data_IF_386830897273
#
_entry.id   IF_386830897273
#
_cell.length_a   1.000
_cell.length_b   1.000
_cell.length_c   1.000
_cell.angle_alpha   90.00
_cell.angle_beta   90.00
_cell.angle_gamma   90.00
#
_symmetry.space_group_name_H-M   'P 1'
#
loop_
_entity.id
_entity.type
_entity.pdbx_description
1 polymer ?
#
# COMPACT_ATOMS: atom_id res chain seq x y z
N UNK A 1 25.95 -6.33 -62.08
CA UNK A 1 25.84 -7.35 -60.88
C UNK A 1 26.10 -6.29 -59.48
N UNK A 2 24.67 -5.95 -58.89
CA UNK A 2 24.60 -4.83 -58.35
C UNK A 2 24.41 -5.55 -56.45
N UNK A 3 25.61 -5.23 -56.03
CA UNK A 3 25.59 -5.45 -54.39
C UNK A 3 24.78 -4.90 -53.83
N UNK A 4 23.50 -5.44 -53.51
CA UNK A 4 22.37 -5.43 -52.45
C UNK A 4 23.11 -5.51 -50.85
N UNK A 5 23.11 -4.21 -50.14
CA UNK A 5 23.72 -3.91 -48.95
C UNK A 5 22.33 -4.34 -47.73
N UNK A 6 22.24 -5.58 -47.41
CA UNK A 6 21.12 -5.53 -46.18
C UNK A 6 21.27 -4.85 -45.13
N UNK A 7 20.66 -3.78 -44.73
CA UNK A 7 20.37 -2.70 -43.33
C UNK A 7 19.75 -3.51 -42.60
N UNK A 8 20.70 -4.48 -42.29
CA UNK A 8 20.19 -5.11 -40.64
C UNK A 8 20.15 -4.32 -39.53
N UNK A 9 18.78 -3.08 -39.12
CA UNK A 9 18.94 -2.09 -37.89
C UNK A 9 18.40 -2.96 -37.09
N UNK A 10 19.45 -4.06 -36.23
CA UNK A 10 19.52 -4.35 -35.34
C UNK A 10 19.29 -3.15 -34.06
N UNK A 11 18.03 -3.10 -33.47
CA UNK A 11 17.97 -2.90 -32.61
C UNK A 11 18.18 -3.21 -31.04
N UNK A 12 19.47 -3.30 -31.15
CA UNK A 12 20.42 -3.04 -29.55
C UNK A 12 19.80 -2.06 -28.42
N UNK A 13 18.61 -2.53 -28.05
CA UNK A 13 18.11 -1.71 -26.76
C UNK A 13 19.12 -2.34 -25.82
N UNK A 14 20.55 -1.49 -25.50
CA UNK A 14 21.51 -2.02 -24.53
C UNK A 14 20.21 -1.77 -22.85
N UNK A 15 19.86 -2.70 -22.72
CA UNK A 15 19.68 -3.00 -21.75
C UNK A 15 20.35 -3.28 -20.62
N UNK A 16 21.22 -1.84 -20.40
CA UNK A 16 21.71 -1.71 -19.18
C UNK A 16 20.86 -1.33 -17.86
N UNK A 17 20.88 -1.94 -16.81
CA UNK A 17 20.05 -1.99 -15.76
C UNK A 17 20.86 -0.75 -15.48
N UNK A 18 20.31 0.59 -16.20
CA UNK A 18 20.30 1.99 -15.33
C UNK A 18 19.89 1.93 -13.86
N UNK A 19 20.88 2.14 -13.43
CA UNK A 19 21.13 2.20 -11.58
C UNK A 19 19.75 2.73 -11.04
N UNK A 20 18.56 2.79 -11.07
CA UNK A 20 17.33 3.25 -10.30
C UNK A 20 17.59 2.93 -9.27
N UNK A 21 17.22 4.30 -8.60
CA UNK A 21 16.43 4.41 -7.18
C UNK A 21 15.91 3.67 -6.83
N UNK A 22 15.61 3.40 -5.41
CA UNK A 22 14.21 2.50 -5.12
C UNK A 22 13.39 3.41 -5.26
N UNK A 23 13.07 4.76 -4.97
CA UNK A 23 12.19 5.15 -5.58
C UNK A 23 11.72 5.37 -6.91
N UNK A 24 12.34 5.31 -8.13
CA UNK A 24 11.88 5.27 -9.15
C UNK A 24 11.80 3.32 -9.84
N UNK A 25 12.27 2.93 -9.14
CA UNK A 25 12.03 1.06 -8.36
C UNK A 25 10.48 0.84 -8.63
N UNK A 26 10.22 1.35 -7.49
CA UNK A 26 8.94 1.26 -6.95
C UNK A 26 7.92 1.82 -7.46
N UNK A 27 8.11 3.71 -7.89
CA UNK A 27 7.38 4.18 -8.84
C UNK A 27 6.92 3.22 -10.28
N UNK A 28 7.99 2.65 -10.88
CA UNK A 28 6.96 1.95 -11.76
C UNK A 28 6.89 0.76 -11.53
N UNK A 29 6.93 0.23 -10.26
CA UNK A 29 6.40 -1.14 -9.88
C UNK A 29 4.55 -0.60 -9.92
N UNK A 30 4.63 0.35 -9.41
CA UNK A 30 2.93 0.84 -8.93
C UNK A 30 2.15 1.51 -10.19
N UNK A 31 3.10 2.00 -10.67
CA UNK A 31 2.61 2.69 -12.59
C UNK A 31 2.29 1.05 -13.26
N UNK A 32 2.81 0.34 -12.80
CA UNK A 32 2.36 -0.85 -14.11
C UNK A 32 1.52 -1.61 -13.34
N UNK A 33 0.89 -1.96 -12.26
CA UNK A 33 -0.06 -2.82 -11.27
C UNK A 33 -0.90 -1.69 -11.65
N UNK A 34 -1.31 -0.02 -11.09
CA UNK A 34 -2.45 0.55 -11.27
C UNK A 34 -2.72 1.03 -12.89
N UNK A 35 -1.93 1.45 -13.67
CA UNK A 35 -2.15 2.23 -15.00
C UNK A 35 -3.12 0.79 -16.02
N UNK A 36 -3.12 -0.02 -15.49
CA UNK A 36 -3.66 -1.06 -16.46
C UNK A 36 -5.11 -1.32 -16.23
N UNK A 37 -4.96 -1.85 -15.08
CA UNK A 37 -6.50 -1.77 -14.03
C UNK A 37 -7.26 -0.60 -13.81
N UNK A 38 -6.97 0.52 -13.84
CA UNK A 38 -8.05 1.44 -14.22
C UNK A 38 -8.25 1.79 -15.55
N UNK A 39 -7.12 0.94 -16.48
CA UNK A 39 -7.71 1.01 -18.26
C UNK A 39 -8.90 0.07 -18.29
N UNK A 40 -8.59 -0.83 -17.59
CA UNK A 40 -10.19 -2.18 -17.26
C UNK A 40 -11.48 -1.42 -16.85
N UNK A 41 -10.85 -1.16 -15.76
CA UNK A 41 -12.52 -0.46 -14.78
C UNK A 41 -12.95 0.70 -15.74
N UNK A 42 -12.36 1.40 -16.72
CA UNK A 42 -13.03 2.20 -17.83
C UNK A 42 -13.26 1.42 -19.08
N UNK A 43 -13.42 0.69 -19.20
CA UNK A 43 -13.83 -0.62 -20.39
C UNK A 43 -15.20 -0.73 -19.88
N UNK A 44 -15.31 -0.98 -18.61
CA UNK A 44 -16.29 -1.80 -17.87
C UNK A 44 -17.57 -0.50 -17.78
N UNK A 45 -17.74 -0.44 -18.82
CA UNK A 45 -19.02 1.38 -18.64
C UNK A 45 -20.28 1.58 -17.82
N UNK A 46 -20.33 0.84 -16.53
CA UNK A 46 -21.49 1.13 -15.63
C UNK A 46 -21.32 2.15 -14.59
N UNK A 47 -21.59 3.19 -14.51
CA UNK A 47 -21.15 4.20 -13.06
C UNK A 47 -22.09 4.17 -12.28
N UNK A 48 -21.29 3.07 -11.14
CA UNK A 48 -22.30 3.03 -10.41
C UNK A 48 -20.97 3.27 -8.67
N UNK A 49 -21.63 3.39 -7.38
CA UNK A 49 -21.03 3.95 -6.16
C UNK A 49 -19.44 2.82 -6.26
N UNK A 50 -19.99 1.77 -6.78
CA UNK A 50 -19.29 0.50 -6.66
C UNK A 50 -18.20 0.70 -7.34
N UNK A 51 -18.07 1.74 -8.21
CA UNK A 51 -16.59 2.22 -9.03
C UNK A 51 -15.82 2.86 -7.87
N UNK A 52 -15.71 3.42 -7.02
CA UNK A 52 -14.79 4.25 -6.03
C UNK A 52 -14.21 3.15 -5.17
N UNK A 53 -14.95 2.30 -4.80
CA UNK A 53 -14.67 0.87 -4.26
C UNK A 53 -14.00 -0.01 -4.90
N UNK A 54 -14.10 -0.30 -6.31
CA UNK A 54 -13.22 -1.01 -6.97
C UNK A 54 -12.21 -0.16 -7.24
N UNK A 55 -11.73 1.05 -7.44
CA UNK A 55 -10.34 1.72 -7.92
C UNK A 55 -9.44 1.74 -6.15
N UNK A 56 -10.41 2.45 -5.48
CA UNK A 56 -9.51 2.18 -3.91
C UNK A 56 -9.17 1.01 -3.92
N UNK A 57 -9.40 -0.34 -3.73
CA UNK A 57 -9.38 -1.97 -3.83
C UNK A 57 -8.16 -2.26 -4.68
N UNK A 58 -8.30 -1.96 -6.10
CA UNK A 58 -6.81 -1.38 -7.32
C UNK A 58 -6.20 -0.87 -6.90
N UNK A 59 -6.37 0.49 -6.21
CA UNK A 59 -5.11 1.17 -5.94
C UNK A 59 -4.28 1.08 -4.78
N UNK A 60 -5.05 0.34 -3.88
CA UNK A 60 -4.93 -0.51 -2.36
C UNK A 60 -4.07 -1.53 -2.84
N UNK A 61 -4.20 -2.47 -3.80
CA UNK A 61 -3.91 -3.46 -4.06
C UNK A 61 -2.54 -3.41 -5.22
N UNK A 62 -2.01 -2.17 -5.97
CA UNK A 62 -1.32 -1.99 -6.39
C UNK A 62 0.05 -1.32 -5.73
N UNK A 63 -0.64 -0.42 -4.43
CA UNK A 63 0.38 0.04 -3.37
C UNK A 63 0.98 -1.35 -2.53
N UNK A 64 0.13 -2.56 -2.18
CA UNK A 64 0.69 -3.57 -1.43
C UNK A 64 1.80 -4.33 -2.13
N UNK A 65 1.60 -4.58 -3.59
CA UNK A 65 2.33 -5.39 -5.03
C UNK A 65 3.53 -4.45 -4.90
N UNK A 66 3.31 -3.32 -4.72
CA UNK A 66 4.74 -2.31 -5.12
C UNK A 66 5.72 -2.27 -3.69
N UNK A 67 5.00 -2.88 -2.84
CA UNK A 67 5.77 -2.36 -1.17
C UNK A 67 6.02 -4.03 -0.67
N UNK A 68 5.96 -5.04 -1.09
CA UNK A 68 6.04 -6.72 -1.11
C UNK A 68 7.07 -6.77 -0.58
N UNK A 69 8.31 -6.18 -0.30
CA UNK A 69 9.40 -6.20 0.68
C UNK A 69 8.75 -5.41 2.06
N UNK A 70 7.86 -5.17 2.53
CA UNK A 70 7.60 -4.75 3.90
C UNK A 70 6.54 -5.90 4.23
N UNK A 71 6.45 -6.06 5.56
CA UNK A 71 5.31 -7.18 5.84
C UNK A 71 3.84 -6.56 6.21
N UNK A 72 3.50 -5.38 6.60
CA UNK A 72 2.38 -4.61 5.90
C UNK A 72 1.72 -4.88 5.27
N UNK A 73 2.46 -5.03 3.60
CA UNK A 73 1.79 -4.97 2.91
C UNK A 73 0.81 -6.65 2.42
N UNK A 74 2.31 -7.25 2.90
CA UNK A 74 1.47 -8.62 2.93
C UNK A 74 0.08 -9.25 3.63
N UNK A 75 -0.08 -8.04 4.89
CA UNK A 75 -1.19 -8.15 6.05
C UNK A 75 -2.34 -7.38 4.96
N UNK A 76 -1.75 -6.20 4.16
CA UNK A 76 -2.72 -5.34 3.44
C UNK A 76 -3.13 -6.31 2.21
N UNK A 77 -2.65 -7.08 1.42
CA UNK A 77 -2.74 -8.04 0.59
C UNK A 77 -3.76 -8.91 0.83
N UNK A 78 -3.59 -9.18 2.24
CA UNK A 78 -4.83 -10.46 3.00
C UNK A 78 -6.04 -9.83 3.30
N UNK A 79 -5.92 -8.98 3.61
CA UNK A 79 -6.85 -7.92 4.21
C UNK A 79 -7.97 -7.86 2.78
N UNK A 80 -7.08 -7.34 1.37
CA UNK A 80 -7.82 -7.16 0.18
C UNK A 80 -8.08 -8.66 -0.55
N UNK A 81 -8.19 -9.28 -0.12
CA UNK A 81 -8.42 -10.88 -0.45
C UNK A 81 -9.88 -11.34 0.39
N UNK A 82 -9.52 -10.64 1.86
CA UNK A 82 -10.62 -11.32 2.37
C UNK A 82 -11.83 -10.60 2.38
N UNK A 83 -11.77 -9.50 2.25
CA UNK A 83 -12.91 -8.56 1.97
C UNK A 83 -13.85 -9.03 0.82
N UNK A 84 -14.11 -10.02 0.73
CA UNK A 84 -15.46 -10.49 0.03
C UNK A 84 -16.71 -10.91 0.86
N UNK A 85 -16.04 -11.13 2.09
CA UNK A 85 -17.23 -10.98 3.39
C UNK A 85 -17.16 -9.88 4.70
N UNK A 86 -18.74 -9.56 4.57
CA UNK A 86 -18.33 -8.20 5.51
C UNK A 86 -19.03 -9.41 6.99
N UNK A 87 -17.89 -9.82 7.51
CA UNK A 87 -17.98 -10.54 8.71
C UNK A 87 -17.61 -9.22 9.74
N UNK A 88 -18.52 -8.80 10.46
CA UNK A 88 -18.49 -7.75 12.11
C UNK A 88 -18.13 -8.96 12.57
N UNK A 89 -16.36 -8.62 13.25
CA UNK A 89 -16.03 -9.28 14.24
C UNK A 89 -15.79 -8.31 15.10
N UNK A 90 -16.59 -7.75 15.71
CA UNK A 90 -16.54 -6.74 16.83
C UNK A 90 -16.72 -7.58 18.22
N UNK A 91 -15.57 -9.07 18.33
CA UNK A 91 -14.76 -9.34 19.90
C UNK A 91 -15.16 -8.15 21.09
N UNK A 92 -16.47 -8.18 21.39
CA UNK A 92 -16.55 -7.86 22.57
C UNK A 92 -15.70 -9.03 23.68
N UNK A 93 -15.10 -8.48 24.68
CA UNK A 93 -14.39 -9.67 25.90
C UNK A 93 -14.60 -7.89 26.92
N UNK A 94 -15.92 -8.38 27.46
CA UNK A 94 -15.89 -8.01 28.97
C UNK A 94 -15.04 -9.00 29.34
N UNK A 95 -14.33 -8.23 31.00
CA UNK A 95 -14.03 -8.95 31.70
C UNK A 95 -14.48 -7.48 33.07
N UNK A 96 -15.18 -7.41 33.73
CA UNK A 96 -15.23 -6.60 34.48
C UNK A 96 -14.53 -7.17 36.09
N UNK A 97 -13.94 -6.36 37.07
CA UNK A 97 -13.37 -6.58 38.16
C UNK A 97 -13.10 -5.12 38.64
N UNK A 98 -14.76 -4.87 39.30
CA UNK A 98 -15.35 -3.68 40.73
C UNK A 98 -14.30 -4.05 41.51
N UNK A 99 -13.01 -3.04 42.29
CA UNK A 99 -12.58 -2.81 43.15
C UNK A 99 -12.20 -1.14 43.37
N UNK A 100 -12.74 -0.94 44.05
CA UNK A 100 -12.51 0.54 44.15
C UNK A 100 -11.03 0.98 45.04
N UNK A 101 -10.51 2.06 45.34
CA UNK A 101 -9.15 2.85 46.04
C UNK A 101 -8.08 3.03 45.60
N UNK A 102 -7.87 4.44 44.84
CA UNK A 102 -6.35 4.94 45.62
C UNK A 102 -5.49 5.51 44.78
N UNK A 103 -6.09 6.66 44.85
CA UNK A 103 -4.92 7.85 44.84
C UNK A 103 -4.62 8.45 43.37
N UNK A 104 -4.32 9.78 42.75
CA UNK A 104 -3.42 10.17 41.76
C UNK A 104 -2.71 10.19 41.85
N UNK A 105 -2.61 9.89 40.58
CA UNK A 105 -1.12 9.72 39.85
C UNK A 105 -1.60 10.18 38.55
N UNK A 106 -0.96 11.19 37.60
CA UNK A 106 -0.90 11.61 36.72
C UNK A 106 -0.20 10.34 35.76
N UNK A 107 -0.64 8.81 35.16
CA UNK A 107 0.19 8.18 34.92
C UNK A 107 0.34 8.34 33.33
N UNK A 108 1.85 9.18 32.97
CA UNK A 108 2.19 9.19 31.61
C UNK A 108 2.48 8.27 30.94
N UNK A 109 2.92 6.89 31.39
CA UNK A 109 2.56 5.11 30.77
C UNK A 109 1.35 5.30 30.44
N UNK A 110 0.28 5.52 30.85
CA UNK A 110 -1.21 5.08 30.14
C UNK A 110 -1.53 5.83 28.75
N UNK A 111 -0.91 7.44 28.59
CA UNK A 111 -1.19 8.33 27.57
C UNK A 111 -0.21 7.09 26.40
N UNK A 112 0.56 6.72 26.76
CA UNK A 112 1.81 6.50 25.30
C UNK A 112 1.29 4.86 25.27
N UNK A 113 0.79 4.23 26.01
CA UNK A 113 0.19 2.86 25.52
C UNK A 113 -1.32 2.96 24.82
N UNK A 114 -2.02 3.97 25.03
CA UNK A 114 -3.22 4.52 24.63
C UNK A 114 -2.63 5.52 22.23
N UNK A 115 -1.50 5.75 22.49
CA UNK A 115 -0.98 6.32 21.53
C UNK A 115 -0.25 5.81 20.48
N UNK A 116 0.29 4.20 21.39
CA UNK A 116 0.58 2.73 20.49
C UNK A 116 -0.47 2.38 19.88
N UNK A 117 -1.62 2.07 20.62
CA UNK A 117 -3.11 1.23 20.02
C UNK A 117 -3.18 2.57 19.29
N UNK A 118 -3.16 3.67 19.24
CA UNK A 118 -3.60 4.82 18.04
C UNK A 118 -3.05 4.21 16.47
N UNK A 119 -1.63 4.25 16.73
CA UNK A 119 -0.80 4.74 15.80
C UNK A 119 -0.68 2.81 15.08
N UNK A 120 -1.21 1.45 15.77
CA UNK A 120 -1.37 0.06 15.15
C UNK A 120 -2.44 0.01 14.33
N UNK A 121 -3.43 0.92 14.53
CA UNK A 121 -5.28 0.93 14.07
C UNK A 121 -4.56 1.66 12.31
N UNK A 122 -3.58 2.67 12.55
CA UNK A 122 -3.53 3.20 11.33
C UNK A 122 -2.33 2.42 10.51
N UNK A 123 -1.40 0.97 10.44
CA UNK A 123 -0.97 0.56 9.80
C UNK A 123 -2.05 -0.79 9.31
N UNK A 124 -1.72 -1.40 8.12
CA UNK A 124 -2.21 -2.41 7.51
C UNK A 124 -1.81 -3.27 8.40
N UNK A 125 -2.63 -4.02 9.11
CA UNK A 125 -1.86 -5.45 9.86
C UNK A 125 -1.55 -5.09 11.05
N UNK A 126 -1.52 -3.80 11.66
CA UNK A 126 -0.41 -3.61 13.13
C UNK A 126 -0.87 -3.82 14.35
N UNK A 127 -2.45 -4.30 14.17
CA UNK A 127 -3.08 -5.57 15.36
C UNK A 127 -1.87 -6.60 15.54
N UNK A 128 -1.39 -6.95 14.37
CA UNK A 128 -0.86 -8.02 14.03
C UNK A 128 0.20 -8.43 14.75
N UNK A 129 1.34 -7.46 14.72
CA UNK A 129 2.86 -6.98 14.98
C UNK A 129 3.21 -6.79 16.45
N UNK A 130 4.48 -7.21 16.57
CA UNK A 130 4.90 -6.55 18.23
C UNK A 130 5.29 -4.92 17.61
N UNK A 131 5.62 -4.12 18.69
CA UNK A 131 5.84 -2.92 18.50
C UNK A 131 6.68 -2.34 17.94
N UNK A 132 8.01 -3.10 17.81
CA UNK A 132 9.24 -2.62 17.47
C UNK A 132 9.12 -2.80 16.03
N UNK A 133 8.33 -3.84 15.34
CA UNK A 133 8.52 -4.47 14.01
C UNK A 133 7.24 -3.19 13.44
N UNK A 134 6.00 -2.76 14.05
CA UNK A 134 4.83 -1.87 14.03
C UNK A 134 5.74 -0.98 13.96
N UNK A 135 6.90 -0.14 14.58
CA UNK A 135 7.41 1.25 14.46
C UNK A 135 8.69 1.06 13.50
N UNK A 136 8.78 -0.24 13.20
CA UNK A 136 9.84 -0.08 11.67
C UNK A 136 8.70 0.22 10.50
N UNK A 137 8.01 -0.76 10.48
CA UNK A 137 6.73 -0.79 9.25
C UNK A 137 6.10 0.69 9.01
N UNK A 138 5.63 1.31 10.07
CA UNK A 138 5.17 2.35 9.67
C UNK A 138 5.73 3.89 9.26
N UNK A 139 7.28 3.58 9.34
CA UNK A 139 8.30 4.03 8.73
C UNK A 139 8.11 4.09 7.21
N UNK A 140 8.30 2.53 6.94
CA UNK A 140 7.80 1.94 5.52
C UNK A 140 6.50 2.60 5.03
N UNK A 141 5.38 2.03 5.71
CA UNK A 141 4.16 2.41 4.75
C UNK A 141 4.32 4.20 4.60
N UNK A 142 4.75 4.82 5.52
CA UNK A 142 4.80 6.12 5.48
C UNK A 142 5.40 6.06 4.04
N UNK A 143 6.85 6.09 3.79
CA UNK A 143 7.64 6.40 2.44
C UNK A 143 6.79 5.68 1.28
N UNK A 144 6.14 4.31 1.14
CA UNK A 144 5.20 4.23 0.73
C UNK A 144 4.39 4.89 0.00
N UNK A 145 3.32 5.45 1.19
CA UNK A 145 2.24 6.39 0.16
C UNK A 145 3.21 7.82 0.21
N UNK A 146 4.03 8.48 0.36
CA UNK A 146 4.93 9.46 -0.09
C UNK A 146 4.81 8.97 -1.65
N UNK A 147 5.28 8.19 -1.77
CA UNK A 147 6.14 7.59 -3.11
C UNK A 147 5.02 7.52 -4.28
N UNK A 148 3.95 6.93 -3.57
CA UNK A 148 2.12 6.70 -4.16
C UNK A 148 1.93 8.03 -4.50
N UNK A 149 1.72 9.03 -4.06
CA UNK A 149 1.54 10.52 -4.44
C UNK A 149 2.33 10.86 -5.17
N UNK A 150 3.92 10.66 -5.52
CA UNK A 150 4.63 11.12 -6.40
C UNK A 150 3.99 10.64 -8.05
N UNK A 151 3.68 9.47 -7.75
CA UNK A 151 3.56 8.29 -8.92
C UNK A 151 1.81 8.50 -9.61
N UNK A 152 1.22 9.14 -8.72
CA UNK A 152 -0.24 9.79 -8.87
C UNK A 152 -0.29 11.15 -9.53
N UNK A 153 0.60 11.98 -9.13
CA UNK A 153 1.09 13.11 -9.64
C UNK A 153 1.92 12.77 -11.04
N UNK A 154 2.35 12.12 -11.01
CA UNK A 154 3.18 11.98 -13.04
C UNK A 154 1.96 11.43 -13.88
N UNK A 155 1.17 10.82 -13.23
CA UNK A 155 0.21 10.20 -14.24
C UNK A 155 -0.73 10.87 -14.40
N UNK A 156 -0.71 11.71 -13.69
CA UNK A 156 -2.19 12.83 -13.94
C UNK A 156 -1.56 14.21 -14.44
N UNK A 157 -0.33 14.47 -14.28
CA UNK A 157 1.15 15.78 -15.04
C UNK A 157 0.62 15.06 -16.84
N UNK A 158 1.34 13.75 -16.79
CA UNK A 158 1.29 12.75 -18.58
C UNK A 158 0.49 13.33 -19.14
N UNK A 159 -0.65 13.34 -18.24
CA UNK A 159 -2.33 13.23 -19.26
C UNK A 159 -2.77 15.10 -19.53
N UNK A 160 -1.81 15.73 -19.60
CA UNK A 160 -1.97 17.39 -19.70
C UNK A 160 -1.25 17.88 -20.49
#
# INVERSE_FOLDING_TARGET
MERQIMNNKKRLFSVEPTKLSPSEVFTRKYTSHLVPALKKLNMDKNPSPINQLTVKHEVDKALALSAQEFAWSGFLLQKLSSSNNPTTTTSSSSNGTRILEGACKEDEDGEIEEKLSELQKLLPGGEEMNVEEMLSEIGNYIKCLELQTIALKSIVQDTT
#
